data_IF_974134094891
#
_entry.id   IF_974134094891
#
_cell.length_a   1.000
_cell.length_b   1.000
_cell.length_c   1.000
_cell.angle_alpha   90.00
_cell.angle_beta   90.00
_cell.angle_gamma   90.00
#
_symmetry.space_group_name_H-M   'P 1'
#
loop_
_entity.id
_entity.type
_entity.pdbx_description
1 polymer ?
#
# COMPACT_ATOMS: atom_id res chain seq x y z
N UNK A 1 -6.74 15.55 -6.77
CA UNK A 1 -6.32 13.78 -6.34
C UNK A 1 -6.71 13.54 -7.68
N UNK A 2 -5.94 12.33 -7.91
CA UNK A 2 -5.73 11.55 -9.14
C UNK A 2 -6.84 10.01 -8.57
N UNK A 3 -7.67 9.74 -9.15
CA UNK A 3 -8.04 8.25 -8.86
C UNK A 3 -8.10 7.72 -10.17
N UNK A 4 -7.44 6.29 -9.97
CA UNK A 4 -7.16 5.20 -10.91
C UNK A 4 -8.51 3.83 -10.15
N UNK A 5 -9.05 3.92 -10.91
CA UNK A 5 -9.64 2.29 -10.47
C UNK A 5 -9.14 0.80 -11.17
N UNK A 6 -8.76 0.14 -10.52
CA UNK A 6 -8.35 -1.03 -11.16
C UNK A 6 -9.93 -2.41 -11.16
N UNK A 7 -9.94 -2.83 -12.69
CA UNK A 7 -10.97 -3.58 -12.82
C UNK A 7 -10.78 -5.11 -12.19
N UNK A 8 -10.66 -5.78 -11.78
CA UNK A 8 -10.91 -7.01 -11.00
C UNK A 8 -12.48 -8.07 -11.13
N UNK A 9 -13.53 -7.30 -11.21
CA UNK A 9 -14.61 -7.63 -11.11
C UNK A 9 -15.26 -7.77 -9.71
N UNK A 10 -15.62 -8.26 -9.07
CA UNK A 10 -16.21 -7.89 -7.26
C UNK A 10 -15.20 -7.84 -6.85
N UNK A 11 -14.23 -7.53 -7.14
CA UNK A 11 -12.91 -6.93 -6.07
C UNK A 11 -12.10 -6.06 -6.41
N UNK A 12 -12.72 -5.51 -7.53
CA UNK A 12 -12.37 -4.07 -8.30
C UNK A 12 -11.80 -3.21 -6.72
N UNK A 13 -10.52 -2.10 -7.12
CA UNK A 13 -10.54 -1.10 -5.92
C UNK A 13 -10.16 -0.03 -6.78
N UNK A 14 -10.13 0.95 -6.17
CA UNK A 14 -9.75 2.54 -6.20
C UNK A 14 -8.36 2.72 -5.71
N UNK A 15 -7.49 3.54 -6.22
CA UNK A 15 -5.94 4.04 -5.81
C UNK A 15 -6.43 5.37 -5.71
N UNK A 16 -6.49 6.19 -4.79
CA UNK A 16 -6.62 7.33 -4.83
C UNK A 16 -4.75 8.24 -4.52
N UNK A 17 -4.91 9.26 -5.27
CA UNK A 17 -2.65 9.76 -5.45
C UNK A 17 -3.07 10.98 -5.58
N UNK A 18 -2.31 12.18 -4.48
CA UNK A 18 -2.81 13.22 -3.63
C UNK A 18 -1.77 13.76 -2.86
N UNK A 19 -2.20 14.99 -2.42
CA UNK A 19 -1.55 15.23 -1.17
C UNK A 19 -2.56 15.77 0.02
N UNK A 20 -2.12 15.52 1.30
CA UNK A 20 -2.81 15.34 2.38
C UNK A 20 -3.83 14.12 2.42
N UNK A 21 -4.12 13.05 1.55
CA UNK A 21 -5.04 12.41 1.95
C UNK A 21 -5.26 11.46 3.07
N UNK A 22 -3.94 11.64 3.82
CA UNK A 22 -4.30 10.64 5.00
C UNK A 22 -5.17 11.57 5.78
N UNK A 23 -5.15 12.40 5.84
CA UNK A 23 -6.48 13.04 6.87
C UNK A 23 -8.24 12.91 6.78
N UNK A 24 -8.26 12.75 5.69
CA UNK A 24 -9.56 12.20 4.91
C UNK A 24 -9.76 11.06 4.49
N UNK A 25 -8.27 9.90 5.13
CA UNK A 25 -9.18 8.60 4.71
C UNK A 25 -10.46 7.99 4.92
N UNK A 26 -10.94 8.47 6.18
CA UNK A 26 -12.15 8.07 6.79
C UNK A 26 -13.57 8.51 5.76
N UNK A 27 -13.38 9.32 5.17
CA UNK A 27 -14.31 10.11 4.01
C UNK A 27 -14.34 9.27 3.07
N UNK A 28 -13.18 8.84 2.18
CA UNK A 28 -12.92 7.84 1.29
C UNK A 28 -13.45 6.44 1.64
N UNK A 29 -13.10 6.38 2.78
CA UNK A 29 -13.40 4.80 3.29
C UNK A 29 -15.15 4.65 3.42
N UNK A 30 -15.47 5.67 4.22
CA UNK A 30 -17.00 5.96 4.32
C UNK A 30 -17.62 5.33 2.80
N UNK A 31 -17.64 5.69 2.20
CA UNK A 31 -17.98 5.89 0.39
C UNK A 31 -18.28 4.28 0.14
N UNK A 32 -17.23 3.36 0.34
CA UNK A 32 -16.81 2.25 0.23
C UNK A 32 -17.65 1.00 1.31
N UNK A 33 -17.46 1.22 2.30
CA UNK A 33 -17.95 0.11 3.22
C UNK A 33 -18.65 1.00 4.73
N UNK A 34 -19.11 0.36 5.50
CA UNK A 34 -19.25 0.64 6.96
C UNK A 34 -18.47 -0.37 7.71
N UNK A 35 -17.37 -0.58 7.98
CA UNK A 35 -16.30 -1.13 9.23
C UNK A 35 -17.47 -1.44 10.69
N UNK A 36 -17.00 -2.29 11.36
CA UNK A 36 -17.58 -2.25 12.66
C UNK A 36 -16.49 -1.85 13.73
N UNK A 37 -15.03 -2.06 13.13
CA UNK A 37 -13.92 -0.76 13.84
C UNK A 37 -12.65 -1.07 12.74
N UNK A 38 -11.71 -0.41 12.88
CA UNK A 38 -10.88 -0.32 12.06
C UNK A 38 -9.77 -0.22 13.07
N UNK A 39 -8.55 -0.94 12.17
CA UNK A 39 -7.44 -0.86 13.26
C UNK A 39 -6.09 -0.61 11.99
N UNK A 40 -5.39 0.06 12.67
CA UNK A 40 -4.39 0.95 11.84
C UNK A 40 -3.16 -0.06 12.42
N UNK A 41 -2.48 -0.91 11.57
CA UNK A 41 -1.16 -1.30 11.81
C UNK A 41 -0.19 -0.93 10.91
N UNK A 42 0.97 -0.76 12.05
CA UNK A 42 2.04 0.62 11.47
C UNK A 42 3.40 0.32 12.26
N UNK A 43 4.06 0.92 11.97
CA UNK A 43 5.77 0.77 13.08
C UNK A 43 5.94 1.70 13.68
N UNK A 44 6.95 2.19 14.69
CA UNK A 44 6.64 3.17 15.59
C UNK A 44 7.15 4.77 14.61
N UNK A 45 8.13 4.75 13.78
CA UNK A 45 8.78 5.95 12.90
C UNK A 45 7.91 6.31 12.04
N UNK A 46 6.58 5.58 11.70
CA UNK A 46 5.67 5.92 10.71
C UNK A 46 4.08 6.28 11.99
N UNK A 47 4.32 5.85 12.73
CA UNK A 47 3.11 6.29 13.83
C UNK A 47 3.28 7.53 14.25
N UNK A 48 4.53 7.84 14.91
CA UNK A 48 5.13 8.96 15.45
C UNK A 48 4.96 10.13 14.47
N UNK A 49 4.87 10.32 13.12
CA UNK A 49 4.52 10.66 11.81
C UNK A 49 3.22 11.14 11.52
N UNK A 50 2.45 10.02 11.51
CA UNK A 50 1.06 9.62 10.49
C UNK A 50 0.36 9.08 11.18
N UNK A 51 0.30 8.28 12.21
CA UNK A 51 -0.59 7.82 12.92
C UNK A 51 -1.96 8.07 13.62
N UNK A 52 -1.64 9.44 14.31
CA UNK A 52 -2.87 10.26 15.19
C UNK A 52 -3.40 10.95 13.69
N UNK A 53 -3.19 11.30 12.79
CA UNK A 53 -3.80 12.25 11.95
C UNK A 53 -4.82 11.08 11.09
N UNK A 54 -4.29 9.91 10.94
CA UNK A 54 -4.92 8.72 9.91
C UNK A 54 -5.74 8.48 11.05
N UNK A 55 -5.85 7.88 12.14
CA UNK A 55 -6.89 7.42 13.13
C UNK A 55 -7.96 8.49 13.27
N UNK A 56 -7.83 9.63 13.77
CA UNK A 56 -8.57 11.02 13.77
C UNK A 56 -9.55 10.91 12.52
N UNK A 57 -9.14 10.28 11.50
CA UNK A 57 -10.19 10.81 10.36
C UNK A 57 -11.05 9.51 10.43
N UNK A 58 -10.71 8.23 11.05
CA UNK A 58 -11.78 7.35 11.06
C UNK A 58 -12.59 7.85 12.10
N UNK A 59 -12.30 7.96 13.67
CA UNK A 59 -13.00 8.37 14.20
C UNK A 59 -13.91 9.88 13.92
N UNK A 60 -13.82 10.56 13.14
CA UNK A 60 -14.54 11.47 12.45
C UNK A 60 -15.72 10.98 11.78
N UNK A 61 -15.76 9.45 11.34
CA UNK A 61 -16.54 9.27 11.33
C UNK A 61 -17.66 8.07 11.96
N UNK A 62 -17.28 8.46 13.08
CA UNK A 62 -17.68 7.65 14.22
C UNK A 62 -17.40 5.95 14.27
N UNK A 63 -16.20 5.80 13.55
CA UNK A 63 -15.48 4.30 14.03
C UNK A 63 -14.94 4.30 14.93
N UNK A 64 -14.90 3.01 16.21
CA UNK A 64 -13.69 2.75 16.55
C UNK A 64 -12.93 2.46 16.28
N UNK A 65 -11.63 2.87 16.46
CA UNK A 65 -10.53 2.84 16.16
C UNK A 65 -8.70 2.78 17.32
N UNK A 66 -8.19 1.76 16.49
CA UNK A 66 -6.76 1.27 17.63
C UNK A 66 -5.71 1.56 16.56
N UNK A 67 -4.78 1.52 17.19
CA UNK A 67 -3.23 1.74 16.35
C UNK A 67 -2.73 0.39 17.21
N UNK A 68 -1.79 -0.63 16.13
CA UNK A 68 -0.86 -1.32 16.75
C UNK A 68 0.15 -1.47 15.74
N UNK A 69 1.41 -1.05 16.89
CA UNK A 69 2.82 -1.13 16.28
C UNK A 69 3.57 -2.66 16.22
N UNK A 70 3.93 -2.41 15.12
CA UNK A 70 4.89 -3.76 14.97
C UNK A 70 6.32 -3.35 14.60
N UNK A 71 7.41 -4.01 14.97
CA UNK A 71 8.49 -3.62 15.02
C UNK A 71 9.28 -3.29 13.38
N UNK A 72 9.86 -2.19 13.18
CA UNK A 72 9.96 -1.59 11.96
C UNK A 72 11.07 -2.93 11.48
N UNK A 73 11.20 -2.95 9.92
CA UNK A 73 11.73 -3.35 9.16
C UNK A 73 11.99 -4.62 8.97
N UNK A 74 12.11 -5.48 7.72
CA UNK A 74 11.88 -6.59 7.30
C UNK A 74 11.76 -7.80 7.99
N UNK A 75 12.85 -7.60 8.95
CA UNK A 75 12.87 -8.68 9.96
C UNK A 75 11.35 -8.94 10.97
N UNK A 76 10.04 -8.23 10.55
CA UNK A 76 9.23 -7.92 11.26
C UNK A 76 8.41 -8.99 10.34
N UNK A 77 8.17 -9.15 8.90
CA UNK A 77 7.56 -9.63 8.12
C UNK A 77 7.78 -11.20 8.09
N UNK A 78 7.16 -11.83 9.09
CA UNK A 78 7.59 -13.13 9.45
C UNK A 78 5.85 -13.95 10.68
N UNK A 79 5.90 -15.20 10.17
CA UNK A 79 4.43 -15.65 11.14
C UNK A 79 4.65 -15.24 11.72
N UNK A 80 5.55 -15.28 13.00
CA UNK A 80 5.54 -15.07 14.35
C UNK A 80 4.70 -13.42 14.77
N UNK A 81 5.21 -12.64 13.40
CA UNK A 81 4.77 -11.38 13.87
C UNK A 81 3.21 -11.32 13.61
N UNK A 82 2.57 -11.93 12.80
CA UNK A 82 1.67 -11.91 11.94
C UNK A 82 0.29 -12.98 13.18
N UNK A 83 1.26 -13.81 14.19
CA UNK A 83 0.55 -14.37 14.86
C UNK A 83 0.05 -13.54 16.19
N UNK A 84 1.23 -12.18 16.65
CA UNK A 84 1.09 -11.65 17.42
C UNK A 84 -0.21 -10.53 16.81
N UNK A 85 -0.58 -10.58 15.73
CA UNK A 85 -1.33 -9.59 15.38
C UNK A 85 -2.79 -10.25 15.01
N UNK A 86 -2.78 -11.28 15.51
CA UNK A 86 -4.33 -12.53 15.55
C UNK A 86 -4.29 -12.27 16.77
N UNK A 87 -3.38 -12.20 18.08
CA UNK A 87 -3.98 -11.94 19.37
C UNK A 87 -4.55 -10.77 19.47
N UNK A 88 -4.06 -9.61 19.00
CA UNK A 88 -4.26 -8.43 19.49
C UNK A 88 -5.97 -8.27 18.28
N UNK A 89 -6.41 -8.71 17.66
CA UNK A 89 -7.15 -8.83 17.09
C UNK A 89 -8.32 -9.53 17.38
N UNK A 90 -8.07 -10.47 18.26
CA UNK A 90 -8.62 -11.52 18.97
C UNK A 90 -9.10 -10.74 20.20
N UNK A 91 -8.29 -9.91 20.74
CA UNK A 91 -8.11 -9.00 22.37
C UNK A 91 -9.33 -7.97 22.25
N UNK A 92 -8.84 -7.25 20.73
CA UNK A 92 -9.69 -6.04 20.14
C UNK A 92 -11.70 -6.75 20.19
N UNK A 93 -11.43 -7.99 19.67
CA UNK A 93 -13.20 -8.81 19.67
C UNK A 93 -13.41 -8.01 17.74
N UNK A 94 -12.31 -8.07 17.27
CA UNK A 94 -12.16 -7.99 15.50
C UNK A 94 -13.05 -8.84 14.96
N UNK A 95 -14.60 -8.33 14.39
CA UNK A 95 -15.12 -9.54 13.76
C UNK A 95 -15.10 -9.11 12.02
N UNK A 96 -15.92 -9.91 10.98
CA UNK A 96 -15.42 -10.26 9.68
C UNK A 96 -16.08 -8.80 8.93
N UNK A 97 -16.38 -7.71 9.47
CA UNK A 97 -16.70 -6.22 9.22
C UNK A 97 -15.26 -5.26 10.22
N UNK A 98 -14.64 -5.80 10.90
CA UNK A 98 -13.75 -5.08 11.24
C UNK A 98 -12.63 -4.70 9.84
N UNK A 99 -12.18 -3.57 9.84
CA UNK A 99 -11.42 -3.49 8.70
C UNK A 99 -9.51 -3.22 9.12
N UNK A 100 -8.43 -3.81 8.31
CA UNK A 100 -7.23 -3.64 8.97
C UNK A 100 -7.00 -2.09 7.72
N UNK A 101 -5.95 -1.31 8.53
CA UNK A 101 -5.47 -0.37 7.87
C UNK A 101 -3.87 -0.54 7.43
N UNK A 102 -2.63 -0.82 6.46
CA UNK A 102 -1.82 -1.06 6.39
C UNK A 102 -0.86 0.63 5.88
N UNK A 103 -0.37 1.21 7.30
CA UNK A 103 0.65 2.20 7.27
C UNK A 103 1.88 2.00 7.50
N UNK A 104 1.70 2.49 6.16
CA UNK A 104 3.99 2.00 5.85
C UNK A 104 4.05 1.61 4.83
N UNK A 105 5.15 1.27 4.77
CA UNK A 105 6.08 0.64 2.91
C UNK A 105 5.60 -0.98 2.90
N UNK A 106 6.27 -1.33 2.00
CA UNK A 106 5.80 -3.22 1.68
C UNK A 106 6.32 -3.83 2.42
N UNK A 107 6.61 -3.77 3.42
CA UNK A 107 6.95 -4.23 4.81
C UNK A 107 5.61 -4.58 5.35
N UNK A 108 5.01 -3.27 5.84
CA UNK A 108 3.39 -3.46 6.66
C UNK A 108 2.64 -3.53 5.38
N UNK A 109 2.46 -3.54 4.72
CA UNK A 109 1.58 -3.76 3.35
C UNK A 109 1.56 -5.29 3.44
N UNK A 110 2.72 -6.04 3.05
CA UNK A 110 2.51 -7.32 3.17
C UNK A 110 2.13 -8.50 4.31
N UNK A 111 2.91 -7.87 5.41
CA UNK A 111 2.06 -8.35 6.48
C UNK A 111 0.60 -8.55 6.34
N UNK A 112 0.43 -6.60 6.67
CA UNK A 112 -1.15 -6.66 7.26
C UNK A 112 -1.76 -7.28 6.41
N UNK A 113 -1.72 -7.27 4.52
CA UNK A 113 -2.63 -7.75 4.02
C UNK A 113 -2.49 -9.38 3.93
N UNK A 114 -1.35 -9.91 4.62
CA UNK A 114 -1.58 -11.05 4.73
C UNK A 114 -2.55 -11.60 5.85
N UNK A 115 -2.01 -10.70 7.31
CA UNK A 115 -3.10 -11.10 8.43
C UNK A 115 -4.35 -10.85 7.76
N UNK A 116 -4.86 -9.92 6.87
CA UNK A 116 -6.34 -9.88 6.78
C UNK A 116 -7.05 -10.38 5.85
N UNK A 117 -6.21 -10.94 4.68
CA UNK A 117 -6.40 -12.57 4.01
C UNK A 117 -7.15 -13.47 4.99
N UNK A 118 -6.32 -13.44 6.00
CA UNK A 118 -5.95 -15.07 6.89
C UNK A 118 -7.10 -15.30 7.57
N UNK A 119 -7.21 -13.84 8.63
CA UNK A 119 -8.29 -13.78 9.58
C UNK A 119 -9.32 -13.65 9.86
N UNK A 120 -9.78 -14.55 10.60
CA UNK A 120 -11.41 -14.96 10.04
C UNK A 120 -11.77 -15.00 8.61
N UNK A 121 -11.03 -15.77 7.58
CA UNK A 121 -10.46 -16.54 6.33
C UNK A 121 -10.72 -15.07 5.42
N UNK A 122 -10.63 -13.84 5.84
CA UNK A 122 -10.51 -12.62 4.85
C UNK A 122 -12.00 -11.65 5.45
N UNK A 123 -11.06 -10.48 5.68
CA UNK A 123 -11.51 -9.24 6.54
C UNK A 123 -11.12 -7.93 5.80
N UNK A 124 -12.02 -7.25 5.30
CA UNK A 124 -11.39 -5.62 4.51
C UNK A 124 -10.10 -5.06 5.19
N UNK A 125 -9.37 -4.83 4.03
CA UNK A 125 -7.86 -4.31 4.36
C UNK A 125 -7.88 -2.69 3.63
N UNK A 126 -7.24 -1.66 3.75
CA UNK A 126 -6.69 -0.65 3.03
C UNK A 126 -5.48 -0.60 3.25
N UNK A 127 -5.02 -0.09 1.97
CA UNK A 127 -3.27 0.39 1.50
C UNK A 127 -2.52 1.89 1.96
N UNK A 128 -2.58 2.12 2.84
CA UNK A 128 -1.57 3.30 2.78
C UNK A 128 -0.03 3.43 2.98
N UNK A 129 0.49 3.42 1.58
CA UNK A 129 2.21 3.34 1.41
C UNK A 129 2.24 4.63 1.50
N UNK A 130 3.42 4.29 2.65
CA UNK A 130 4.27 5.94 2.71
C UNK A 130 5.57 5.90 1.63
N UNK A 131 6.23 4.72 1.11
CA UNK A 131 7.13 4.86 0.61
C UNK A 131 7.00 4.85 -0.80
N UNK A 132 7.92 5.53 -1.67
CA UNK A 132 7.37 6.18 -3.06
C UNK A 132 7.40 4.09 -3.98
N UNK A 133 8.42 3.36 -3.27
CA UNK A 133 8.51 2.12 -3.98
C UNK A 133 6.93 1.18 -3.76
N UNK A 134 6.38 1.22 -2.21
CA UNK A 134 5.15 0.60 -1.87
C UNK A 134 3.90 1.26 -2.68
N UNK A 135 4.21 3.02 -3.46
CA UNK A 135 3.16 3.24 -3.93
C UNK A 135 2.74 3.14 -5.24
N UNK A 136 4.10 3.18 -6.03
CA UNK A 136 3.96 2.73 -7.39
C UNK A 136 3.92 0.94 -7.74
N UNK A 137 4.50 -0.06 -6.97
CA UNK A 137 4.78 -1.19 -7.15
C UNK A 137 4.06 -2.15 -5.91
N UNK A 138 4.56 -2.13 -4.77
CA UNK A 138 3.74 -3.19 -4.08
C UNK A 138 2.50 -3.07 -3.53
N UNK A 139 1.69 -1.66 -3.60
CA UNK A 139 0.26 -1.61 -3.01
C UNK A 139 -0.94 -2.09 -4.18
N UNK A 140 -0.26 -2.36 -5.99
CA UNK A 140 -0.95 -2.92 -6.83
C UNK A 140 -0.68 -4.27 -6.86
N UNK A 141 -1.82 -5.35 -7.36
CA UNK A 141 -2.17 -6.55 -7.71
C UNK A 141 -1.98 -7.64 -6.73
N UNK A 142 -2.37 -7.44 -5.35
CA UNK A 142 -2.68 -8.18 -4.55
C UNK A 142 -1.94 -9.30 -3.87
N UNK A 143 -0.12 -9.08 -4.14
CA UNK A 143 0.13 -9.84 -3.79
C UNK A 143 0.61 -9.64 -1.79
N UNK A 144 0.51 -10.68 -1.28
CA UNK A 144 0.99 -10.45 0.19
C UNK A 144 1.69 -11.51 0.44
N UNK A 145 2.34 -11.23 1.87
CA UNK A 145 3.23 -12.41 2.31
C UNK A 145 3.78 -11.99 3.30
N UNK A 146 4.51 -13.10 3.97
CA UNK A 146 5.59 -13.19 5.29
C UNK A 146 7.09 -14.01 4.66
N UNK A 147 7.53 -13.64 5.23
CA UNK A 147 9.20 -14.43 5.08
C UNK A 147 9.23 -15.79 6.48
N UNK A 148 9.69 -16.26 5.70
CA UNK A 148 9.95 -18.05 6.26
C UNK A 148 12.14 -17.84 6.20
N UNK A 149 12.39 -18.27 7.53
CA UNK A 149 13.82 -18.21 7.33
C UNK A 149 14.35 -19.45 6.44
N UNK A 150 14.26 -19.66 5.11
CA UNK A 150 14.43 -20.52 3.96
C UNK A 150 14.17 -19.72 2.76
N UNK A 151 13.40 -18.82 2.95
CA UNK A 151 12.77 -18.00 1.72
C UNK A 151 11.82 -16.94 2.05
N UNK A 152 12.14 -15.43 1.67
CA UNK A 152 11.19 -14.50 1.24
C UNK A 152 9.89 -14.53 0.45
N UNK A 153 8.79 -13.87 0.95
CA UNK A 153 7.88 -14.15 0.21
C UNK A 153 7.12 -15.40 -0.03
N UNK A 154 7.49 -16.25 0.71
CA UNK A 154 6.83 -17.98 0.45
C UNK A 154 5.68 -18.37 0.53
N UNK A 155 4.87 -17.59 1.80
CA UNK A 155 3.95 -18.13 2.45
C UNK A 155 3.59 -16.58 2.16
N UNK A 156 2.16 -16.52 1.41
CA UNK A 156 1.13 -15.92 1.37
C UNK A 156 -0.44 -15.94 1.01
N UNK A 157 -0.64 -14.74 0.52
CA UNK A 157 -2.62 -15.08 -0.76
C UNK A 157 -2.15 -13.83 -1.49
N UNK A 158 -3.07 -14.07 -2.43
CA UNK A 158 -3.71 -13.53 -3.23
C UNK A 158 -5.11 -12.24 -3.08
N UNK A 159 -5.31 -10.98 -2.21
CA UNK A 159 -5.47 -11.01 -1.63
C UNK A 159 -5.98 -9.08 -1.76
N UNK A 160 -6.76 -8.72 -2.24
CA UNK A 160 -6.98 -7.31 -3.20
C UNK A 160 -7.53 -6.48 -1.78
N UNK A 161 -7.31 -5.13 -0.93
CA UNK A 161 -7.15 -3.87 -0.45
C UNK A 161 -8.55 -3.56 -1.29
N UNK A 162 -9.57 -2.94 -0.17
CA UNK A 162 -10.65 -2.04 -0.70
C UNK A 162 -10.35 -0.80 -1.21
N UNK A 163 -9.25 0.05 -1.21
CA UNK A 163 -8.76 0.83 -0.86
C UNK A 163 -7.27 0.76 -0.92
N UNK A 164 -6.90 1.61 -2.01
CA UNK A 164 -5.32 2.56 -1.81
C UNK A 164 -5.24 3.80 -2.03
N UNK A 165 -4.42 4.63 -0.63
CA UNK A 165 -4.40 5.49 -0.69
C UNK A 165 -2.53 6.31 -0.73
N UNK A 166 -2.20 6.59 -1.47
CA UNK A 166 -1.06 7.15 -1.92
C UNK A 166 -1.32 8.71 -1.97
N UNK A 167 -0.55 9.16 -0.20
CA UNK A 167 -0.15 10.61 0.32
C UNK A 167 1.09 10.98 -0.28
N UNK A 168 0.79 11.89 -1.31
CA UNK A 168 2.39 12.22 -1.61
C UNK A 168 3.06 13.10 -0.73
N UNK A 169 2.42 13.52 0.42
CA UNK A 169 3.34 14.17 1.30
C UNK A 169 4.00 13.26 2.45
N UNK A 170 3.72 11.82 2.60
CA UNK A 170 4.79 10.85 3.06
C UNK A 170 6.09 10.75 2.40
N UNK A 171 6.33 11.40 1.10
CA UNK A 171 7.60 11.21 0.56
C UNK A 171 8.96 12.28 1.26
N UNK A 172 8.21 13.13 1.89
CA UNK A 172 8.77 14.69 2.84
C UNK A 172 9.41 14.03 3.42
N UNK A 173 9.37 12.97 4.14
CA UNK A 173 10.27 12.12 5.54
C UNK A 173 10.96 11.21 5.05
N UNK A 174 10.63 10.46 3.49
CA UNK A 174 11.14 9.22 3.35
C UNK A 174 12.73 9.69 3.34
N UNK A 175 13.66 8.65 4.01
CA UNK A 175 14.88 8.75 3.46
C UNK A 175 15.25 8.91 2.22
N UNK A 176 16.36 9.73 1.68
CA UNK A 176 16.65 9.93 0.21
C UNK A 176 16.75 9.04 -0.48
N UNK A 177 17.85 7.81 -0.18
CA UNK A 177 17.52 6.25 -0.72
C UNK A 177 16.75 5.37 -0.71
N UNK A 178 15.69 5.77 -0.28
CA UNK A 178 14.51 4.68 -0.23
C UNK A 178 13.52 5.73 -1.17
N UNK A 179 13.31 6.74 -1.18
CA UNK A 179 13.01 7.41 -2.46
C UNK A 179 13.53 7.26 -3.64
N UNK A 180 14.83 7.13 -3.41
CA UNK A 180 15.75 6.76 -5.20
C UNK A 180 15.68 5.48 -5.33
N UNK A 181 15.18 4.19 -4.47
CA UNK A 181 14.85 3.24 -4.66
C UNK A 181 13.53 2.72 -5.30
N UNK A 182 12.73 3.63 -4.93
CA UNK A 182 11.15 3.99 -5.78
C UNK A 182 11.38 3.72 -6.84
N UNK A 183 12.45 5.25 -7.13
CA UNK A 183 12.30 5.37 -8.81
C UNK A 183 12.87 4.61 -9.30
N UNK A 184 13.73 3.75 -8.72
CA UNK A 184 14.30 2.59 -10.01
C UNK A 184 13.11 1.75 -10.95
N UNK A 185 12.48 1.91 -9.88
CA UNK A 185 10.76 1.10 -10.17
C UNK A 185 10.11 1.98 -11.55
N UNK A 186 10.15 3.00 -10.75
CA UNK A 186 9.93 4.06 -11.98
C UNK A 186 10.57 3.81 -13.34
N UNK A 187 11.33 4.04 -13.23
CA UNK A 187 12.45 3.71 -14.39
C UNK A 187 12.30 2.95 -15.20
N UNK A 188 12.13 1.45 -14.20
CA UNK A 188 11.69 0.37 -15.06
C UNK A 188 10.47 0.14 -15.97
N UNK A 189 9.04 0.90 -15.41
CA UNK A 189 7.98 0.75 -16.18
C UNK A 189 8.49 1.80 -17.54
N UNK A 190 8.90 2.75 -17.58
CA UNK A 190 9.62 3.72 -18.28
C UNK A 190 10.35 2.90 -19.37
N UNK A 191 11.36 1.88 -19.31
CA UNK A 191 12.19 1.21 -19.91
C UNK A 191 10.99 -0.16 -20.39
N UNK A 192 10.50 -0.48 -19.69
CA UNK A 192 9.49 -1.63 -20.68
C UNK A 192 7.75 -1.54 -20.82
N UNK A 193 7.69 -0.13 -20.79
CA UNK A 193 6.16 -0.31 -21.09
C UNK A 193 6.06 1.07 -21.65
N UNK A 194 6.40 1.91 -21.37
CA UNK A 194 5.92 3.39 -21.37
C UNK A 194 7.10 4.42 -21.61
N UNK A 195 7.66 4.71 -23.14
CA UNK A 195 8.36 5.74 -24.18
C UNK A 195 8.39 7.02 -23.30
N UNK A 196 7.12 7.46 -23.09
CA UNK A 196 6.77 8.84 -22.52
C UNK A 196 6.85 8.83 -21.32
N UNK A 197 6.83 8.03 -20.45
CA UNK A 197 7.01 8.24 -19.07
C UNK A 197 8.96 8.03 -18.67
N UNK A 198 9.41 7.16 -19.63
CA UNK A 198 10.80 7.34 -19.68
C UNK A 198 11.40 8.58 -20.19
N UNK A 199 10.82 9.08 -21.20
CA UNK A 199 11.02 11.04 -21.67
C UNK A 199 10.68 11.84 -20.33
N UNK A 200 9.68 11.65 -19.95
CA UNK A 200 9.27 12.93 -18.89
C UNK A 200 10.42 12.62 -17.76
N UNK A 201 10.66 11.41 -17.28
CA UNK A 201 11.82 11.11 -16.02
C UNK A 201 13.19 11.60 -16.46
N UNK A 202 13.74 11.66 -18.01
CA UNK A 202 14.61 12.61 -18.49
C UNK A 202 14.84 13.88 -18.36
N UNK A 203 13.70 14.52 -18.44
CA UNK A 203 13.50 15.78 -18.86
C UNK A 203 13.07 16.62 -17.31
N UNK A 204 12.26 15.92 -16.46
CA UNK A 204 12.15 16.47 -14.91
C UNK A 204 12.71 15.66 -13.58
N UNK A 205 13.87 15.19 -14.15
CA UNK A 205 14.86 14.35 -13.31
C UNK A 205 14.88 15.28 -11.67
N UNK A 206 15.32 16.80 -11.92
CA UNK A 206 15.27 17.77 -10.96
C UNK A 206 13.82 18.28 -10.28
N UNK A 207 12.94 18.52 -10.79
CA UNK A 207 12.07 18.67 -10.14
C UNK A 207 10.85 17.32 -9.43
N UNK A 208 11.33 16.04 -9.75
CA UNK A 208 11.26 14.67 -9.14
C UNK A 208 12.20 14.91 -8.30
N UNK A 209 13.35 14.96 -8.42
CA UNK A 209 14.43 14.96 -6.71
C UNK A 209 13.82 16.06 -6.05
N UNK A 210 13.46 17.06 -6.13
CA UNK A 210 13.42 17.67 -5.36
C UNK A 210 11.66 17.81 -4.48
N UNK A 211 10.83 16.52 -4.62
CA UNK A 211 9.64 16.43 -4.83
C UNK A 211 8.52 17.31 -4.90
N UNK A 212 8.90 17.63 -6.13
CA UNK A 212 7.41 18.74 -6.87
C UNK A 212 6.15 17.85 -7.06
N UNK A 213 5.20 18.06 -6.81
CA UNK A 213 4.16 17.33 -6.44
C UNK A 213 3.26 17.13 -7.79
N UNK A 214 3.34 18.23 -8.77
CA UNK A 214 2.90 17.45 -10.16
C UNK A 214 3.29 16.29 -10.98
N UNK A 215 4.75 16.57 -10.95
CA UNK A 215 5.77 15.61 -11.46
C UNK A 215 5.31 14.40 -10.52
N UNK A 216 5.54 14.55 -9.30
CA UNK A 216 5.29 12.98 -8.62
C UNK A 216 3.88 12.42 -8.65
N UNK A 217 2.92 13.05 -8.96
CA UNK A 217 1.57 12.54 -9.11
C UNK A 217 1.26 12.01 -10.11
N UNK A 218 1.89 12.49 -10.98
CA UNK A 218 2.46 12.01 -12.45
C UNK A 218 2.91 10.71 -13.00
N UNK A 219 3.99 10.37 -12.21
CA UNK A 219 5.17 9.44 -11.95
C UNK A 219 4.44 8.29 -11.65
N UNK A 220 3.51 8.75 -10.47
CA UNK A 220 3.14 7.62 -9.11
C UNK A 220 1.89 7.33 -10.43
N UNK A 221 0.96 7.64 -10.92
CA UNK A 221 -0.44 7.38 -11.42
C UNK A 221 0.01 6.69 -12.79
N UNK A 222 1.04 7.13 -13.92
CA UNK A 222 1.45 6.34 -14.67
C UNK A 222 2.07 4.94 -14.49
N UNK A 223 2.51 5.04 -13.52
CA UNK A 223 3.32 3.59 -12.83
C UNK A 223 2.41 3.14 -12.60
N UNK A 224 1.48 3.09 -11.62
CA UNK A 224 0.34 2.42 -11.28
C UNK A 224 -0.55 2.03 -12.11
N UNK A 225 -0.91 2.79 -13.33
CA UNK A 225 -1.63 2.21 -14.68
C UNK A 225 -0.75 1.61 -15.61
N UNK A 226 0.35 1.60 -15.50
CA UNK A 226 1.48 0.36 -15.95
C UNK A 226 1.16 -0.82 -15.27
N UNK A 227 1.04 -1.17 -14.16
CA UNK A 227 1.19 -2.08 -13.59
C UNK A 227 -0.52 -2.59 -13.54
N UNK A 228 -1.12 -1.76 -13.24
CA UNK A 228 -3.13 -1.85 -13.57
C UNK A 228 -3.19 -3.04 -14.44
N UNK A 229 -2.56 -2.46 -15.84
CA UNK A 229 -2.85 -2.96 -17.01
C UNK A 229 -2.32 -4.37 -17.28
N UNK A 230 -1.05 -4.82 -16.43
CA UNK A 230 -0.46 -5.64 -16.25
C UNK A 230 -1.26 -7.23 -15.42
N UNK A 231 -1.65 -6.40 -14.21
CA UNK A 231 -2.60 -7.27 -13.24
C UNK A 231 -3.66 -7.70 -13.64
N UNK A 232 -4.58 -6.78 -13.98
CA UNK A 232 -6.07 -6.88 -14.85
C UNK A 232 -5.51 -7.91 -15.79
N UNK A 233 -4.44 -8.10 -17.06
CA UNK A 233 -4.01 -9.61 -17.63
C UNK A 233 -3.73 -10.34 -17.04
N UNK A 234 -2.66 -10.20 -16.01
CA UNK A 234 -2.75 -11.61 -15.07
C UNK A 234 -2.25 -11.10 -13.70
N UNK A 235 -3.45 -11.42 -13.36
CA UNK A 235 -3.63 -11.07 -11.64
C UNK A 235 -2.32 -12.03 -11.11
N UNK A 236 -2.44 -13.50 -11.26
CA UNK A 236 -1.91 -14.39 -10.50
C UNK A 236 -0.34 -14.85 -10.99
N UNK A 237 0.16 -13.97 -11.75
CA UNK A 237 1.42 -14.19 -12.06
C UNK A 237 1.48 -15.31 -13.15
N UNK A 238 0.79 -15.97 -14.16
CA UNK A 238 0.99 -17.20 -14.79
C UNK A 238 2.21 -16.87 -16.07
N UNK A 239 1.87 -15.86 -16.55
CA UNK A 239 3.15 -15.65 -17.91
C UNK A 239 3.24 -14.23 -17.72
N UNK A 240 2.42 -13.42 -18.41
CA UNK A 240 2.75 -12.14 -18.98
C UNK A 240 3.19 -11.11 -18.00
N UNK A 241 2.70 -11.17 -16.20
CA UNK A 241 3.21 -10.32 -15.66
C UNK A 241 4.99 -10.21 -14.99
N UNK A 242 5.52 -11.58 -15.62
CA UNK A 242 6.76 -11.67 -15.21
C UNK A 242 8.01 -10.79 -16.25
N UNK A 243 7.50 -9.85 -16.79
CA UNK A 243 7.50 -8.63 -17.50
C UNK A 243 8.20 -7.71 -16.08
N UNK A 244 7.36 -7.56 -15.18
CA UNK A 244 7.78 -6.75 -14.00
C UNK A 244 9.06 -7.38 -13.58
N UNK A 245 9.99 -7.86 -13.32
CA UNK A 245 10.68 -8.78 -13.07
C UNK A 245 12.00 -8.38 -14.15
N UNK A 246 12.01 -7.32 -14.79
CA UNK A 246 13.19 -6.26 -15.52
C UNK A 246 14.33 -5.86 -14.48
N UNK A 247 15.64 -6.38 -14.39
CA UNK A 247 17.05 -6.05 -13.88
C UNK A 247 16.53 -7.10 -12.95
#
# INVERSE_FOLDING_TARGET
MQRLSIDLGDRSYDILIGRGLRKRVGEFLKVIFDPSRVVVITHPSINSLYGEEVAESFVAQGWATDIIEVPEGESSKNLGQAEKLYDHLLELKCDRKSALVALGGGVIGDLVGFVAATYQRGIPFIQMPTTLLSQVDSSVGGKTAVNHPKGKNMIGAFYQPRLVVADLETLRTLPSKEYRAGLAEIVKYGVISDARLFEFLETHYKEILNLDHECLSYIIETSCAIKAGVVEKDERESHYRMILNFG
#
